data_IF_906675080042
#
_entry.id   IF_906675080042
#
_cell.length_a   1.000
_cell.length_b   1.000
_cell.length_c   1.000
_cell.angle_alpha   90.00
_cell.angle_beta   90.00
_cell.angle_gamma   90.00
#
_symmetry.space_group_name_H-M   'P 1'
#
loop_
_entity.id
_entity.type
_entity.pdbx_description
1 polymer ?
#
# COMPACT_ATOMS: atom_id res chain seq x y z
N UNK A 1 -0.71 -11.90 3.79
CA UNK A 1 -0.22 -10.34 4.00
C UNK A 1 -0.65 -9.87 3.00
N UNK A 2 -0.48 -8.60 3.64
CA UNK A 2 -1.62 -7.06 2.66
C UNK A 2 -0.71 -6.22 2.85
N UNK A 3 -1.11 -5.74 1.66
CA UNK A 3 -0.35 -4.41 1.26
C UNK A 3 -1.20 -2.91 0.72
N UNK A 4 -1.21 -2.45 1.09
CA UNK A 4 -1.78 -0.89 0.53
C UNK A 4 -1.08 0.04 0.30
N UNK A 5 -1.29 0.90 -0.05
CA UNK A 5 -0.94 2.18 -0.61
C UNK A 5 -1.39 3.74 -0.09
N UNK A 6 -0.58 4.47 0.43
CA UNK A 6 -1.09 5.41 1.29
C UNK A 6 -0.63 6.80 0.37
N UNK A 7 -1.79 7.91 0.39
CA UNK A 7 -1.27 9.17 -0.45
C UNK A 7 -1.31 10.47 0.70
N UNK A 8 -0.79 11.10 0.11
CA UNK A 8 -0.42 12.43 1.08
C UNK A 8 -1.58 13.29 1.40
N UNK A 9 -2.96 13.16 0.64
CA UNK A 9 -4.18 13.49 1.12
C UNK A 9 -4.29 13.02 2.04
N UNK A 10 -4.11 11.92 2.39
CA UNK A 10 -5.13 10.88 3.68
C UNK A 10 -5.42 9.69 3.38
N UNK A 11 -5.52 9.14 1.65
CA UNK A 11 -6.37 8.96 1.37
C UNK A 11 -5.57 7.64 0.94
N UNK A 12 -6.27 6.08 0.80
CA UNK A 12 -5.14 4.67 0.62
C UNK A 12 -6.23 4.04 -0.71
N UNK A 13 -5.74 3.64 -1.09
CA UNK A 13 -5.81 2.76 -2.45
C UNK A 13 -7.19 1.93 -1.88
N UNK A 14 -7.92 1.91 -3.28
CA UNK A 14 -9.45 1.32 -3.16
C UNK A 14 -9.27 0.05 -2.39
N UNK A 15 -8.50 -0.94 -3.00
CA UNK A 15 -8.37 -2.31 -2.29
C UNK A 15 -6.71 -2.21 -2.03
N UNK A 16 -6.75 -3.84 -1.03
CA UNK A 16 -5.59 -4.25 -0.71
C UNK A 16 -4.96 -5.16 -1.63
N UNK A 17 -3.99 -5.38 -1.89
CA UNK A 17 -2.69 -5.94 -2.28
C UNK A 17 -2.09 -7.53 -1.47
N UNK A 18 -2.54 -8.25 -2.47
CA UNK A 18 -1.94 -9.57 -1.86
C UNK A 18 0.07 -9.59 -1.53
N UNK A 19 0.83 -9.48 -2.68
CA UNK A 19 1.62 -9.15 -2.98
C UNK A 19 2.59 -7.62 -3.27
N UNK A 20 4.09 -7.31 -2.52
CA UNK A 20 4.06 -6.31 -2.75
C UNK A 20 4.23 -5.81 -4.03
N UNK A 21 4.86 -7.06 -4.81
CA UNK A 21 4.82 -6.61 -6.51
C UNK A 21 3.28 -5.76 -6.81
N UNK A 22 2.63 -6.39 -6.76
CA UNK A 22 0.83 -6.14 -7.09
C UNK A 22 1.14 -4.07 -6.60
N UNK A 23 1.53 -3.99 -5.31
CA UNK A 23 1.49 -2.84 -5.12
C UNK A 23 2.51 -1.94 -5.01
N UNK A 24 3.68 -2.38 -5.54
CA UNK A 24 4.82 -1.36 -6.17
C UNK A 24 4.15 -1.02 -8.17
N UNK A 25 3.16 -1.97 -8.46
CA UNK A 25 2.66 -1.73 -9.65
C UNK A 25 1.55 -0.68 -9.54
N UNK A 26 1.25 -0.77 -8.70
CA UNK A 26 -0.22 0.16 -8.42
C UNK A 26 0.75 1.67 -7.84
N UNK A 27 1.68 1.81 -7.01
CA UNK A 27 2.13 2.94 -6.94
C UNK A 27 3.45 3.49 -7.74
N UNK A 28 3.65 2.68 -9.16
CA UNK A 28 4.26 2.86 -10.46
C UNK A 28 3.34 4.24 -11.15
N UNK A 29 1.74 3.77 -10.97
CA UNK A 29 1.11 4.26 -11.92
C UNK A 29 0.39 5.69 -11.14
N UNK A 30 0.19 5.07 -9.60
CA UNK A 30 -0.64 6.91 -9.01
C UNK A 30 0.37 7.06 -8.08
N UNK A 31 1.83 7.01 -7.90
CA UNK A 31 2.35 7.22 -6.89
C UNK A 31 1.78 6.52 -5.26
N UNK A 32 2.53 7.80 -4.70
CA UNK A 32 1.95 7.12 -3.06
C UNK A 32 2.58 6.05 -2.36
N UNK A 33 2.49 6.02 -1.07
CA UNK A 33 3.93 4.91 -0.65
C UNK A 33 3.18 3.71 0.48
N UNK A 34 3.93 2.63 -0.57
CA UNK A 34 3.33 1.08 0.26
C UNK A 34 3.63 1.02 1.74
N UNK A 35 2.47 0.50 2.20
CA UNK A 35 2.70 0.08 3.29
C UNK A 35 2.35 -1.16 3.81
N UNK A 36 2.72 -1.74 4.70
CA UNK A 36 2.47 -3.35 4.29
C UNK A 36 1.96 -3.58 6.28
N UNK A 37 1.09 -4.59 6.28
CA UNK A 37 0.12 -4.94 7.41
C UNK A 37 1.69 -5.57 8.52
N UNK A 38 1.93 -5.37 9.14
CA UNK A 38 2.27 -6.95 10.52
C UNK A 38 1.49 -6.42 11.47
N UNK A 39 0.87 -8.00 11.72
CA UNK A 39 0.17 -7.98 13.23
C UNK A 39 -0.87 -7.10 12.73
N UNK A 40 -1.32 -6.54 13.85
CA UNK A 40 -2.75 -5.22 13.86
C UNK A 40 -1.82 -4.12 13.54
N UNK A 41 -1.00 -3.91 12.66
CA UNK A 41 -0.22 -2.34 12.53
C UNK A 41 0.08 -2.34 11.08
N UNK A 42 -0.24 -1.24 10.42
CA UNK A 42 0.52 -0.62 9.21
C UNK A 42 1.70 0.00 9.22
N UNK A 43 2.52 -0.45 8.33
CA UNK A 43 3.87 0.36 8.55
C UNK A 43 4.61 0.62 7.36
N UNK A 44 5.25 1.50 6.76
CA UNK A 44 5.90 2.24 5.90
C UNK A 44 6.84 1.06 5.10
N UNK A 45 6.75 0.53 3.86
CA UNK A 45 7.52 -0.83 3.58
C UNK A 45 8.53 -0.31 3.04
#
# INVERSE_FOLDING_TARGET
MKYRVYFKNGEYSPTYFKTKKEAVEYQAQFGGEIQRKIGCEWRSY
#
